data_IF_082281766343
#
_entry.id   IF_082281766343
#
_cell.length_a   1.000
_cell.length_b   1.000
_cell.length_c   1.000
_cell.angle_alpha   90.00
_cell.angle_beta   90.00
_cell.angle_gamma   90.00
#
_symmetry.space_group_name_H-M   'P 1'
#
loop_
_entity.id
_entity.type
_entity.pdbx_description
1 polymer ?
#
# COMPACT_ATOMS: atom_id res chain seq x y z
N UNK A 1 19.69 -9.79 -12.95
CA UNK A 1 19.51 -10.11 -11.50
C UNK A 1 18.13 -10.17 -11.67
N UNK A 2 16.73 -10.56 -11.84
CA UNK A 2 15.09 -10.59 -12.67
C UNK A 2 14.08 -10.82 -11.11
N UNK A 3 14.02 -10.78 -9.85
CA UNK A 3 12.96 -11.43 -8.83
C UNK A 3 12.48 -10.27 -7.96
N UNK A 4 12.33 -9.02 -8.07
CA UNK A 4 11.84 -8.65 -7.19
C UNK A 4 10.51 -7.20 -7.65
N UNK A 5 9.84 -7.27 -8.75
CA UNK A 5 9.06 -6.23 -8.60
C UNK A 5 7.47 -6.75 -9.28
N UNK A 6 7.04 -7.70 -8.99
CA UNK A 6 6.17 -8.48 -9.18
C UNK A 6 4.74 -7.55 -8.58
N UNK A 7 4.77 -6.13 -7.67
CA UNK A 7 3.56 -6.06 -6.55
C UNK A 7 3.49 -4.63 -6.85
N UNK A 8 3.47 -3.56 -7.51
CA UNK A 8 2.75 -2.61 -7.89
C UNK A 8 1.38 -2.48 -7.39
N UNK A 9 0.64 -3.47 -7.02
CA UNK A 9 -0.20 -3.73 -6.57
C UNK A 9 -0.37 -3.28 -4.53
N UNK A 10 1.12 -3.24 -3.99
CA UNK A 10 1.34 -3.40 -2.87
C UNK A 10 0.89 -2.04 -2.19
N UNK A 11 1.20 -0.75 -2.95
CA UNK A 11 1.48 0.74 -2.00
C UNK A 11 -0.04 0.78 -1.52
N UNK A 12 -1.00 0.96 -2.44
CA UNK A 12 -2.26 0.59 -1.61
C UNK A 12 -2.52 -0.28 -0.46
N UNK A 13 -1.81 -1.31 -0.19
CA UNK A 13 -1.85 -1.86 1.34
C UNK A 13 -0.96 -1.22 2.30
N UNK A 14 -0.19 -0.40 2.40
CA UNK A 14 1.12 0.33 3.31
C UNK A 14 0.00 1.50 4.18
N UNK A 15 -1.28 1.85 3.30
CA UNK A 15 -2.03 2.73 3.89
C UNK A 15 -3.53 2.45 4.29
N UNK A 16 -3.93 1.49 2.98
CA UNK A 16 -4.79 0.41 4.00
C UNK A 16 -3.83 -0.98 4.66
N UNK A 17 -2.86 -0.55 4.86
CA UNK A 17 -2.24 -1.56 6.22
C UNK A 17 -2.77 -1.52 7.39
N UNK A 18 -4.00 -1.16 7.79
CA UNK A 18 -5.17 -1.69 8.75
C UNK A 18 -6.50 -2.66 7.52
N UNK A 19 -6.56 -2.92 6.12
CA UNK A 19 -6.36 -3.59 5.86
C UNK A 19 -5.82 -4.94 5.67
N UNK A 20 -6.31 -5.37 6.68
CA UNK A 20 -6.32 -7.22 6.72
C UNK A 20 -6.91 -7.44 6.00
N UNK A 21 -5.92 -7.96 4.86
CA UNK A 21 -6.53 -8.19 3.56
C UNK A 21 -7.28 -9.50 4.06
N UNK A 22 -8.23 -9.59 3.55
CA UNK A 22 -9.08 -10.55 3.86
C UNK A 22 -8.38 -12.29 4.21
N UNK A 23 -8.30 -12.38 5.35
CA UNK A 23 -8.26 -14.00 5.64
C UNK A 23 -10.12 -14.60 4.79
N UNK A 24 -10.20 -15.65 4.28
CA UNK A 24 -11.38 -15.19 3.47
C UNK A 24 -12.15 -15.68 4.34
N UNK A 25 -13.10 -14.75 4.01
CA UNK A 25 -14.24 -14.85 5.03
C UNK A 25 -15.01 -16.35 5.35
N UNK A 26 -14.16 -17.09 5.90
CA UNK A 26 -14.75 -18.30 7.07
C UNK A 26 -16.10 -17.99 7.50
N UNK A 27 -16.90 -18.09 7.92
CA UNK A 27 -18.10 -17.65 8.45
C UNK A 27 -17.82 -16.69 9.56
N UNK A 28 -17.38 -15.66 10.12
CA UNK A 28 -17.12 -14.83 11.14
C UNK A 28 -18.37 -14.92 11.88
N UNK A 29 -18.41 -14.90 13.15
CA UNK A 29 -19.91 -14.49 13.91
C UNK A 29 -19.96 -13.03 13.26
N UNK A 30 -21.05 -12.54 13.80
CA UNK A 30 -21.30 -10.88 13.63
C UNK A 30 -20.31 -10.28 14.96
N UNK A 31 -20.21 -10.59 15.90
CA UNK A 31 -19.32 -10.25 16.95
C UNK A 31 -17.97 -10.10 16.45
N UNK A 32 -17.15 -10.97 15.79
CA UNK A 32 -16.08 -11.24 15.05
C UNK A 32 -15.83 -10.08 14.04
N UNK A 33 -16.99 -9.91 12.97
CA UNK A 33 -17.20 -9.10 12.27
C UNK A 33 -16.91 -7.71 12.78
N UNK A 34 -17.75 -7.22 13.98
CA UNK A 34 -17.78 -5.85 14.59
C UNK A 34 -16.00 -5.83 14.90
N UNK A 35 -15.92 -6.82 16.00
CA UNK A 35 -14.42 -6.76 16.09
C UNK A 35 -13.34 -6.25 15.30
N UNK A 36 -13.13 -6.93 14.17
CA UNK A 36 -12.57 -6.83 12.97
C UNK A 36 -12.56 -5.01 12.53
N UNK A 37 -13.67 -4.92 12.17
CA UNK A 37 -13.96 -3.54 11.83
C UNK A 37 -13.47 -2.44 12.50
N UNK A 38 -13.87 -2.83 14.32
CA UNK A 38 -13.38 -1.88 15.08
C UNK A 38 -11.72 -2.11 14.96
N UNK A 39 -11.14 -3.10 15.27
CA UNK A 39 -9.71 -3.36 14.91
C UNK A 39 -9.24 -2.83 13.74
N UNK A 40 -9.93 -2.34 12.74
CA UNK A 40 -9.00 -2.19 11.63
C UNK A 40 -8.93 -0.72 11.59
N UNK A 41 -10.43 -0.17 12.54
CA UNK A 41 -10.55 1.51 12.39
C UNK A 41 -9.24 2.11 13.11
N UNK A 42 -9.23 1.57 14.35
CA UNK A 42 -8.39 1.55 15.49
C UNK A 42 -6.55 1.65 14.51
N UNK A 43 -6.26 0.51 14.04
CA UNK A 43 -5.05 0.67 13.01
C UNK A 43 -5.04 1.71 11.87
N UNK A 44 -6.10 1.66 11.35
CA UNK A 44 -6.35 2.77 10.67
C UNK A 44 -5.53 4.33 11.45
N UNK A 45 -6.57 4.83 12.01
CA UNK A 45 -6.41 6.22 13.04
C UNK A 45 -5.29 6.04 13.29
N UNK A 46 -4.46 4.83 13.87
CA UNK A 46 -2.90 5.06 14.32
C UNK A 46 -1.70 4.91 12.93
N UNK A 47 -2.42 4.52 11.78
CA UNK A 47 -1.69 4.85 10.74
C UNK A 47 -1.47 6.10 10.13
N UNK A 48 -3.12 7.05 10.38
CA UNK A 48 -3.08 8.28 9.59
C UNK A 48 -2.57 9.26 10.88
N UNK A 49 -2.33 9.14 11.83
CA UNK A 49 -1.97 9.79 13.00
C UNK A 49 -0.28 9.90 12.80
N UNK A 50 0.34 8.53 13.02
CA UNK A 50 1.86 8.26 13.44
C UNK A 50 2.87 7.99 12.23
N UNK A 51 2.28 7.45 11.48
CA UNK A 51 3.35 7.52 9.92
C UNK A 51 2.59 8.21 8.94
N UNK A 52 1.91 8.49 8.66
CA UNK A 52 1.19 9.05 7.42
C UNK A 52 1.72 10.41 7.27
N UNK A 53 1.77 11.69 8.54
CA UNK A 53 2.67 12.94 8.40
C UNK A 53 3.96 12.87 8.28
N UNK A 54 4.59 11.59 8.61
CA UNK A 54 5.86 11.27 8.36
C UNK A 54 6.53 10.88 6.90
N UNK A 55 5.49 10.13 6.32
CA UNK A 55 5.47 9.43 5.13
C UNK A 55 5.47 11.01 4.09
N UNK A 56 4.37 12.00 4.01
CA UNK A 56 4.02 12.99 3.50
C UNK A 56 5.49 14.25 3.74
N UNK A 57 6.19 14.05 4.88
CA UNK A 57 7.67 15.06 4.99
C UNK A 57 8.79 14.43 4.31
N UNK A 58 8.76 13.28 4.52
CA UNK A 58 9.41 12.13 3.43
C UNK A 58 9.79 12.52 2.40
N UNK A 59 8.13 12.75 1.53
CA UNK A 59 7.84 12.91 0.30
C UNK A 59 8.32 14.03 -0.23
N UNK A 60 8.00 15.02 0.64
CA UNK A 60 7.80 16.68 0.42
C UNK A 60 9.57 17.09 0.20
N UNK A 61 10.27 16.29 1.30
CA UNK A 61 11.87 16.64 1.28
C UNK A 61 12.47 16.17 -0.21
N UNK A 62 12.00 15.01 -0.53
CA UNK A 62 12.37 14.52 -1.99
C UNK A 62 11.95 15.54 -2.98
N UNK A 63 10.99 15.75 -3.00
CA UNK A 63 10.25 16.65 -3.86
C UNK A 63 10.86 18.27 -4.41
N UNK A 64 11.15 18.68 -3.33
CA UNK A 64 11.78 19.49 -3.43
C UNK A 64 13.51 19.78 -3.49
N UNK A 65 13.98 18.46 -3.18
CA UNK A 65 15.54 17.76 -3.57
C UNK A 65 15.96 17.94 -5.40
N UNK A 66 15.00 17.79 -6.03
CA UNK A 66 15.02 17.28 -7.28
C UNK A 66 14.59 18.58 -8.09
N UNK A 67 14.68 18.41 -9.64
CA UNK A 67 14.74 19.22 -10.68
C UNK A 67 12.88 19.26 -10.64
N UNK A 68 12.53 20.70 -11.12
CA UNK A 68 11.47 21.26 -11.15
C UNK A 68 10.70 20.35 -12.87
N UNK A 69 11.46 19.69 -13.74
CA UNK A 69 11.59 18.69 -14.97
C UNK A 69 11.08 17.38 -14.54
N UNK A 70 12.55 16.79 -13.63
CA UNK A 70 12.05 15.48 -13.07
C UNK A 70 10.52 15.58 -11.75
N UNK A 71 10.54 16.30 -11.37
CA UNK A 71 9.86 16.82 -10.23
C UNK A 71 8.18 16.37 -11.14
N UNK A 72 8.40 17.55 -12.58
CA UNK A 72 7.17 16.90 -13.21
C UNK A 72 7.09 15.90 -13.90
N UNK A 73 7.97 14.86 -14.27
CA UNK A 73 7.61 13.82 -14.88
C UNK A 73 7.13 12.81 -13.90
N UNK A 74 7.76 13.05 -12.38
CA UNK A 74 7.26 12.06 -11.22
C UNK A 74 5.83 12.38 -10.90
N UNK A 75 5.73 13.59 -11.50
CA UNK A 75 4.03 13.61 -10.56
C UNK A 75 2.84 12.82 -11.82
N UNK A 76 3.45 12.91 -13.27
CA UNK A 76 2.68 12.37 -14.41
C UNK A 76 2.92 10.87 -14.16
N UNK A 77 3.45 10.15 -13.09
CA UNK A 77 3.87 8.94 -13.21
C UNK A 77 3.13 8.97 -11.77
N UNK A 78 3.06 9.26 -10.51
CA UNK A 78 2.11 9.23 -9.78
C UNK A 78 0.53 9.17 -10.17
N UNK A 79 0.34 10.21 -10.87
CA UNK A 79 -1.02 10.08 -11.59
C UNK A 79 -1.15 9.54 -12.00
N UNK A 80 -0.69 8.66 -13.39
CA UNK A 80 -0.74 7.32 -14.05
C UNK A 80 -0.68 5.86 -12.93
N UNK A 81 0.44 6.01 -11.70
CA UNK A 81 0.02 5.13 -10.67
C UNK A 81 -1.31 5.02 -9.95
N UNK A 82 -2.02 6.09 -10.20
CA UNK A 82 -2.69 6.30 -8.73
C UNK A 82 -4.03 6.26 -9.87
N UNK A 83 -4.10 6.09 -11.48
CA UNK A 83 -5.56 5.41 -11.66
C UNK A 83 -5.28 3.82 -12.12
N UNK A 84 -4.20 3.61 -12.48
CA UNK A 84 -3.76 2.16 -12.52
C UNK A 84 -4.30 1.49 -11.10
N UNK A 85 -4.14 2.45 -9.67
CA UNK A 85 -4.68 1.33 -8.67
C UNK A 85 -6.47 2.06 -8.13
N UNK A 86 -6.77 2.46 -8.62
CA UNK A 86 -8.14 2.77 -9.08
C UNK A 86 -8.94 1.41 -9.31
N UNK A 87 -8.11 1.53 -10.93
CA UNK A 87 -9.09 0.39 -11.88
C UNK A 87 -8.86 -1.12 -12.02
N UNK A 88 -7.66 -1.44 -11.09
CA UNK A 88 -7.39 -2.26 -10.95
C UNK A 88 -8.46 -2.84 -9.38
N UNK A 89 -8.95 -2.04 -8.33
CA UNK A 89 -9.70 -2.01 -7.21
C UNK A 89 -11.02 -2.45 -7.46
N UNK A 90 -11.56 -1.15 -8.97
CA UNK A 90 -12.44 -1.25 -9.43
C UNK A 90 -12.76 -2.89 -9.88
N UNK A 91 -12.11 -3.36 -10.96
CA UNK A 91 -11.79 -5.02 -11.00
C UNK A 91 -11.82 -5.99 -9.98
N UNK A 92 -11.03 -6.16 -8.89
CA UNK A 92 -11.32 -6.29 -7.98
C UNK A 92 -12.76 -6.86 -7.28
N UNK A 93 -13.59 -5.77 -7.56
CA UNK A 93 -14.67 -5.80 -6.57
C UNK A 93 -15.67 -6.29 -7.46
N UNK A 94 -15.82 -5.68 -8.86
CA UNK A 94 -16.27 -6.18 -9.56
C UNK A 94 -16.27 -8.29 -9.69
N UNK A 95 -15.17 -8.65 -10.06
CA UNK A 95 -14.95 -10.23 -9.41
C UNK A 95 -15.40 -10.50 -8.14
N UNK A 96 -15.09 -10.10 -7.14
CA UNK A 96 -16.24 -10.28 -5.96
C UNK A 96 -17.56 -10.37 -6.17
N UNK A 97 -18.15 -9.19 -6.65
CA UNK A 97 -19.51 -9.37 -6.83
C UNK A 97 -20.51 -10.00 -7.56
N UNK A 98 -19.60 -10.53 -9.08
CA UNK A 98 -19.92 -11.29 -9.81
C UNK A 98 -19.71 -13.14 -8.69
N UNK A 99 -21.13 -14.03 -9.09
CA UNK A 99 -21.14 -15.11 -8.18
C UNK A 99 -20.19 -15.71 -9.37
N UNK A 100 -19.39 -15.70 -10.04
CA UNK A 100 -18.68 -16.30 -11.26
C UNK A 100 -17.36 -16.24 -10.70
N UNK A 101 -16.78 -16.24 -9.76
CA UNK A 101 -15.33 -16.03 -9.92
C UNK A 101 -14.69 -17.63 -9.46
N UNK A 102 -14.93 -18.81 -9.62
CA UNK A 102 -13.98 -19.83 -9.80
C UNK A 102 -12.72 -19.89 -9.53
N UNK A 103 -12.40 -20.67 -8.82
CA UNK A 103 -10.29 -20.60 -8.58
C UNK A 103 -9.50 -20.68 -9.88
N UNK A 104 -10.08 -20.29 -10.83
CA UNK A 104 -9.34 -19.99 -11.73
C UNK A 104 -9.64 -18.80 -12.86
N UNK A 105 -10.33 -18.10 -12.57
CA UNK A 105 -10.19 -16.65 -13.53
C UNK A 105 -8.80 -16.33 -13.43
N UNK A 106 -7.60 -16.82 -13.98
CA UNK A 106 -6.78 -15.83 -14.44
C UNK A 106 -7.02 -14.56 -14.95
N UNK A 107 -6.24 -13.38 -14.62
CA UNK A 107 -6.92 -12.25 -15.39
C UNK A 107 -6.18 -12.37 -16.71
N UNK A 108 -6.64 -11.79 -17.73
CA UNK A 108 -6.63 -12.00 -19.11
C UNK A 108 -5.30 -11.62 -19.57
N UNK A 109 -4.56 -12.77 -19.84
CA UNK A 109 -3.73 -12.67 -20.33
C UNK A 109 -2.79 -11.56 -20.67
N UNK A 110 -3.37 -11.11 -21.85
CA UNK A 110 -3.79 -10.06 -22.62
C UNK A 110 -3.40 -8.57 -21.65
N UNK A 111 -4.75 -8.21 -21.01
CA UNK A 111 -4.42 -7.82 -19.64
C UNK A 111 -3.09 -7.63 -19.29
N UNK A 112 -2.72 -8.75 -18.60
CA UNK A 112 -1.48 -8.95 -17.76
C UNK A 112 -0.25 -8.31 -18.52
N UNK A 113 -0.31 -8.69 -19.96
CA UNK A 113 0.48 -8.24 -20.62
C UNK A 113 0.85 -6.58 -20.96
N UNK A 114 -0.24 -5.84 -21.19
CA UNK A 114 -0.47 -4.48 -20.94
C UNK A 114 0.08 -4.07 -19.97
N UNK A 115 -0.39 -4.17 -18.75
CA UNK A 115 -0.20 -3.99 -17.34
C UNK A 115 1.62 -4.01 -17.21
N UNK A 116 2.35 -5.23 -17.64
CA UNK A 116 3.75 -5.41 -17.88
C UNK A 116 4.56 -4.00 -18.76
N UNK A 117 3.67 -3.71 -19.85
CA UNK A 117 4.69 -3.02 -20.86
C UNK A 117 4.45 -1.64 -20.19
N UNK A 118 3.10 -1.32 -19.71
CA UNK A 118 3.13 -0.13 -18.57
C UNK A 118 3.76 0.25 -17.65
N UNK A 119 4.35 -0.83 -16.79
CA UNK A 119 4.82 -1.27 -15.87
C UNK A 119 6.46 -0.88 -15.98
N UNK A 120 6.87 -1.00 -17.50
CA UNK A 120 8.21 -0.59 -18.01
C UNK A 120 8.77 0.55 -18.35
N UNK A 121 7.26 1.18 -19.01
CA UNK A 121 7.52 2.15 -19.41
C UNK A 121 7.68 3.33 -17.83
N UNK A 122 7.09 3.12 -16.66
CA UNK A 122 7.31 3.86 -15.55
C UNK A 122 8.67 3.86 -15.36
N UNK A 123 8.75 2.42 -15.13
CA UNK A 123 9.96 2.12 -14.55
C UNK A 123 11.26 2.39 -15.41
N UNK A 124 11.43 2.96 -16.30
CA UNK A 124 12.47 3.28 -17.25
C UNK A 124 12.81 5.18 -17.11
N UNK A 125 11.02 5.83 -16.69
CA UNK A 125 11.21 7.26 -16.38
C UNK A 125 11.35 6.86 -14.78
N UNK A 126 11.22 6.47 -14.32
CA UNK A 126 11.65 6.78 -12.74
C UNK A 126 13.27 6.35 -12.45
N UNK A 127 13.71 5.44 -13.21
CA UNK A 127 15.63 4.87 -12.93
C UNK A 127 15.82 6.00 -13.81
N UNK A 128 15.11 6.61 -14.36
CA UNK A 128 16.38 8.16 -14.97
C UNK A 128 15.89 8.94 -14.18
N UNK A 129 14.78 9.47 -13.46
CA UNK A 129 14.91 10.62 -12.38
C UNK A 129 15.49 10.15 -11.07
N UNK A 130 15.88 9.12 -10.53
CA UNK A 130 16.84 8.14 -9.70
C UNK A 130 17.96 8.45 -10.39
N UNK A 131 18.44 8.18 -11.55
CA UNK A 131 20.04 8.40 -11.71
C UNK A 131 20.47 9.67 -12.36
N UNK A 132 19.62 10.53 -12.31
CA UNK A 132 20.00 11.48 -12.34
C UNK A 132 19.82 12.75 -10.85
N UNK A 133 19.22 12.09 -9.55
CA UNK A 133 19.50 12.56 -8.31
C UNK A 133 19.85 11.36 -7.69
N UNK A 134 21.26 10.67 -7.66
CA UNK A 134 21.24 9.39 -6.53
C UNK A 134 21.59 9.78 -5.38
N UNK A 135 21.81 11.27 -4.98
CA UNK A 135 22.50 11.59 -3.39
C UNK A 135 21.05 11.91 -2.62
N UNK A 136 19.80 12.02 -3.56
CA UNK A 136 18.66 12.67 -2.91
C UNK A 136 18.29 11.19 -2.31
N UNK A 137 18.00 9.76 -3.55
CA UNK A 137 17.62 9.18 -3.69
C UNK A 137 18.33 7.89 -2.44
N UNK A 138 19.31 7.76 -2.60
CA UNK A 138 20.11 7.40 -1.29
C UNK A 138 19.35 8.00 0.42
N UNK A 139 19.45 9.51 0.56
CA UNK A 139 18.47 10.20 1.68
C UNK A 139 17.52 9.76 1.77
N UNK A 140 16.05 9.58 0.44
CA UNK A 140 14.94 8.46 0.84
C UNK A 140 15.16 7.98 1.70
N UNK A 141 16.08 6.80 1.30
CA UNK A 141 16.01 5.33 1.51
C UNK A 141 16.42 5.55 2.97
N UNK A 142 17.51 6.26 3.25
CA UNK A 142 17.92 6.27 4.85
C UNK A 142 16.56 6.84 5.69
N UNK A 143 15.66 7.61 5.11
CA UNK A 143 14.51 8.47 5.56
C UNK A 143 13.70 7.28 5.75
N UNK A 144 13.58 6.41 5.11
CA UNK A 144 12.42 5.71 4.50
C UNK A 144 12.32 4.36 5.87
N UNK A 145 13.91 3.95 5.76
CA UNK A 145 14.28 2.87 7.13
C UNK A 145 14.54 3.16 8.44
N UNK A 146 14.72 4.26 8.71
CA UNK A 146 14.64 5.32 9.98
C UNK A 146 13.12 5.33 10.29
N UNK A 147 12.07 5.84 9.74
CA UNK A 147 10.84 5.56 9.78
C UNK A 147 10.55 4.45 10.45
N UNK A 148 10.57 2.94 9.10
CA UNK A 148 10.31 1.98 9.62
C UNK A 148 10.90 1.90 11.09
N UNK A 149 12.30 1.82 11.22
CA UNK A 149 12.65 1.51 12.51
C UNK A 149 12.03 2.12 14.05
N UNK A 150 11.21 3.38 13.60
CA UNK A 150 10.84 4.02 14.35
C UNK A 150 9.39 3.70 15.03
N UNK A 151 8.59 3.13 13.72
CA UNK A 151 7.54 2.71 13.56
C UNK A 151 7.02 1.46 14.08
N UNK A 152 8.18 0.79 13.71
CA UNK A 152 7.89 -0.85 14.11
C UNK A 152 7.24 -1.54 15.27
N UNK A 153 8.14 -0.72 16.37
CA UNK A 153 8.08 -1.30 17.55
C UNK A 153 6.58 -0.74 18.18
N UNK A 154 6.04 0.57 17.72
CA UNK A 154 4.93 1.57 18.11
C UNK A 154 3.88 0.37 17.46
N UNK A 155 3.80 -0.03 16.38
CA UNK A 155 2.73 -0.62 15.57
C UNK A 155 2.53 -2.36 16.25
N UNK A 156 3.93 -2.58 16.29
CA UNK A 156 3.49 -4.21 17.19
C UNK A 156 3.02 -3.66 18.93
N UNK A 157 3.63 -2.46 19.20
CA UNK A 157 2.45 -2.53 20.58
C UNK A 157 1.25 -1.90 20.36
N UNK A 158 0.72 -1.26 19.37
CA UNK A 158 -0.69 -1.35 19.15
C UNK A 158 -1.46 -2.48 18.77
N UNK A 159 -1.07 -3.16 17.67
CA UNK A 159 -1.34 -4.27 17.65
C UNK A 159 -1.84 -6.01 18.28
N UNK A 160 -0.41 -5.31 19.65
CA UNK A 160 -0.74 -6.03 21.09
C UNK A 160 -2.01 -5.63 21.74
N UNK A 161 -1.72 -4.33 21.69
CA UNK A 161 -3.20 -3.50 22.73
C UNK A 161 -4.29 -3.64 22.20
N UNK A 162 -4.36 -4.31 20.79
CA UNK A 162 -6.20 -3.91 20.07
C UNK A 162 -6.15 -6.10 20.22
N UNK A 163 -5.32 -6.44 19.83
CA UNK A 163 -5.52 -8.02 20.04
C UNK A 163 -6.12 -8.42 21.51
N UNK A 164 -5.29 -7.91 22.32
CA UNK A 164 -6.21 -8.24 23.81
C UNK A 164 -7.50 -6.90 24.29
N UNK A 165 -7.83 -6.12 23.66
CA UNK A 165 -9.09 -5.41 23.78
C UNK A 165 -10.22 -6.41 22.75
N UNK A 166 -9.64 -6.95 21.57
CA UNK A 166 -10.38 -7.90 20.52
C UNK A 166 -9.80 -9.26 20.75
N UNK A 167 -10.41 -9.90 21.89
CA UNK A 167 -9.95 -11.72 21.85
C UNK A 167 -10.54 -12.44 21.38
N UNK A 168 -11.23 -12.40 20.76
CA UNK A 168 -12.19 -12.74 19.52
C UNK A 168 -11.35 -12.78 18.39
N UNK A 169 -10.48 -12.27 18.22
CA UNK A 169 -9.53 -11.82 16.73
C UNK A 169 -8.02 -12.70 16.94
N UNK A 170 -7.79 -12.99 17.81
CA UNK A 170 -6.28 -13.40 18.87
C UNK A 170 -6.01 -14.80 17.79
N UNK A 171 -6.66 -15.76 17.78
CA UNK A 171 -6.88 -17.46 17.23
C UNK A 171 -6.99 -17.11 15.63
N UNK A 172 -7.10 -15.85 14.70
CA UNK A 172 -7.23 -15.85 13.61
C UNK A 172 -5.86 -15.67 12.91
N UNK A 173 -5.64 -17.13 12.09
CA UNK A 173 -4.49 -16.73 11.48
C UNK A 173 -4.24 -15.50 10.20
N UNK A 174 -3.12 -14.74 10.76
CA UNK A 174 -2.74 -13.68 9.79
C UNK A 174 -3.78 -12.13 9.92
N UNK A 175 -4.34 -11.90 11.15
CA UNK A 175 -4.67 -10.70 11.98
C UNK A 175 -3.58 -10.03 12.39
N UNK A 176 -3.20 -9.31 11.85
CA UNK A 176 -2.26 -8.01 12.35
C UNK A 176 -0.96 -8.49 11.49
N UNK A 177 -0.85 -9.53 11.27
CA UNK A 177 0.75 -10.26 10.49
C UNK A 177 0.47 -8.93 9.01
N UNK A 178 1.33 -7.81 9.50
CA UNK A 178 1.39 -6.47 8.36
C UNK A 178 3.06 -6.71 7.48
N UNK A 179 2.60 -7.50 6.56
CA UNK A 179 3.50 -7.94 5.76
C UNK A 179 3.67 -6.74 4.79
N UNK A 180 3.28 -5.75 4.61
CA UNK A 180 3.59 -4.49 3.73
C UNK A 180 4.24 -3.24 4.68
N UNK A 181 4.16 -3.41 5.34
CA UNK A 181 4.99 -2.15 6.32
C UNK A 181 6.68 -2.79 6.35
N UNK A 182 7.21 -3.75 5.98
CA UNK A 182 8.33 -4.15 5.64
C UNK A 182 8.73 -3.88 4.46
N UNK A 183 7.83 -3.54 3.35
CA UNK A 183 7.70 -3.32 1.94
C UNK A 183 8.33 -1.70 1.39
N UNK A 184 8.42 -0.86 3.10
CA UNK A 184 8.36 0.42 2.68
C UNK A 184 10.27 0.76 1.86
N UNK A 185 11.04 -0.43 2.82
CA UNK A 185 12.22 -0.34 2.73
C UNK A 185 12.83 -1.11 1.73
N UNK A 186 11.99 -2.08 1.27
CA UNK A 186 12.42 -2.52 0.04
C UNK A 186 12.25 -2.46 -0.87
N UNK A 187 11.33 -1.68 -1.37
CA UNK A 187 11.20 -0.53 -2.80
C UNK A 187 10.88 0.87 -2.66
N UNK A 188 12.06 1.44 -2.08
CA UNK A 188 11.99 2.67 -2.08
C UNK A 188 11.40 3.25 -3.78
N UNK A 189 11.46 3.18 -4.61
CA UNK A 189 10.91 3.44 -6.02
C UNK A 189 9.38 3.61 -6.12
N UNK A 190 8.63 1.95 -5.09
CA UNK A 190 6.95 2.10 -5.30
C UNK A 190 6.88 3.47 -4.48
N UNK A 191 7.54 4.14 -3.32
CA UNK A 191 7.21 4.84 -2.47
C UNK A 191 7.00 6.19 -3.29
N UNK A 192 8.20 6.33 -4.33
CA UNK A 192 8.59 7.68 -5.07
C UNK A 192 6.68 7.76 -6.24
N UNK A 193 6.17 6.52 -6.74
CA UNK A 193 5.23 6.52 -7.40
C UNK A 193 3.46 6.86 -6.29
N UNK A 194 3.74 7.11 -5.23
CA UNK A 194 2.74 7.12 -4.33
C UNK A 194 2.61 8.75 -4.44
N UNK A 195 1.23 9.15 -4.48
CA UNK A 195 0.57 10.44 -5.01
C UNK A 195 0.28 11.59 -3.16
N UNK A 196 0.53 10.84 -2.32
CA UNK A 196 0.69 11.17 -0.97
C UNK A 196 -1.12 11.22 -0.69
N UNK A 197 -1.46 10.59 -1.14
CA UNK A 197 -3.12 10.75 -1.07
C UNK A 197 -3.48 9.47 -0.26
N UNK A 198 -4.05 9.67 0.73
CA UNK A 198 -4.84 8.37 1.39
C UNK A 198 -5.80 7.85 0.90
N UNK A 199 -6.04 6.78 0.21
CA UNK A 199 -6.70 5.25 -0.36
C UNK A 199 -7.95 5.65 0.64
N UNK A 200 -8.81 6.11 0.58
CA UNK A 200 -9.95 5.93 1.86
C UNK A 200 -10.81 5.01 0.73
N UNK A 201 -10.76 3.93 1.35
CA UNK A 201 -11.76 3.24 1.14
C UNK A 201 -12.78 3.29 1.97
N UNK A 202 -13.66 4.31 0.36
CA UNK A 202 -15.06 4.24 0.92
C UNK A 202 -16.03 3.35 1.00
N UNK A 203 -16.10 3.03 2.19
CA UNK A 203 -17.12 2.39 2.68
C UNK A 203 -18.24 2.84 3.31
N UNK A 204 -18.73 3.98 2.53
CA UNK A 204 -19.86 4.66 2.98
C UNK A 204 -20.20 4.13 1.41
N UNK A 205 -20.86 2.94 1.01
CA UNK A 205 -22.02 2.64 0.61
C UNK A 205 -23.28 2.66 1.71
N UNK A 206 -24.36 3.89 1.79
CA UNK A 206 -24.89 4.81 1.05
C UNK A 206 -26.26 3.60 0.77
N UNK A 207 -26.93 4.09 1.39
CA UNK A 207 -28.78 4.24 2.23
C UNK A 207 -28.35 2.38 3.10
#
# INVERSE_FOLDING_TARGET
>A
MFKKLMNIAVITILFAASTVFAAPMQRLSNQEKESLKAYQKEMQEFGQKEVHPKLLEIKKTFDQSISKSDLATLNDLRDKASSDRKDNMKQMMKNQRGKNGGRGQMMDSTQMNINKEEMQVYKADLDKIIKNNPKQYEKLKSDLQKLQSDVQPKFESKQKELLEKYPDLKDRPNIGKNHNFGMLNQSPENFLLWDGKMMMGNRNRGK
#
